data_IF_336715457856
#
_entry.id   IF_336715457856
#
_cell.length_a   1.000
_cell.length_b   1.000
_cell.length_c   1.000
_cell.angle_alpha   90.00
_cell.angle_beta   90.00
_cell.angle_gamma   90.00
#
_symmetry.space_group_name_H-M   'P 1'
#
loop_
_entity.id
_entity.type
_entity.pdbx_description
1 polymer ?
#
# COMPACT_ATOMS: atom_id res chain seq x y z
N UNK A 1 -3.54 -9.22 12.30
CA UNK A 1 -2.90 -8.65 12.12
C UNK A 1 -1.87 -8.21 13.39
N UNK A 2 -0.20 -8.84 12.57
CA UNK A 2 0.73 -9.37 13.56
C UNK A 2 1.33 -7.68 13.34
N UNK A 3 1.83 -7.09 14.45
CA UNK A 3 2.91 -5.66 14.60
C UNK A 3 3.99 -5.79 14.91
N UNK A 4 4.95 -6.53 14.42
CA UNK A 4 6.60 -6.09 15.30
C UNK A 4 7.62 -5.13 15.05
N UNK A 5 7.64 -4.99 15.99
CA UNK A 5 9.27 -3.73 16.08
C UNK A 5 10.77 -4.57 15.61
N UNK A 6 11.45 -3.83 14.46
CA UNK A 6 12.47 -4.56 14.14
C UNK A 6 13.53 -3.86 14.00
N UNK A 7 13.51 -2.38 14.56
CA UNK A 7 14.40 -1.55 14.75
C UNK A 7 13.97 -0.57 15.78
N UNK A 8 14.71 -0.05 16.51
CA UNK A 8 14.02 1.30 17.37
C UNK A 8 12.85 2.12 16.45
N UNK A 9 12.92 2.53 15.24
CA UNK A 9 11.99 3.47 14.83
C UNK A 9 11.73 2.69 13.46
N UNK A 10 11.39 1.45 13.46
CA UNK A 10 10.83 0.48 12.51
C UNK A 10 10.16 -0.60 12.60
N UNK A 11 8.67 -0.78 12.75
CA UNK A 11 7.42 -1.56 12.34
C UNK A 11 6.99 -2.61 11.29
N UNK A 12 7.60 -3.73 11.32
CA UNK A 12 6.70 -4.68 10.59
C UNK A 12 5.14 -4.64 10.69
N UNK A 13 4.65 -4.96 9.66
CA UNK A 13 2.95 -4.90 9.94
C UNK A 13 2.96 -6.47 9.08
N UNK A 14 2.22 -7.31 9.22
CA UNK A 14 1.79 -8.82 8.62
C UNK A 14 0.52 -7.63 8.12
N UNK A 15 0.15 -7.91 6.80
CA UNK A 15 -0.88 -7.58 5.56
C UNK A 15 -1.84 -9.52 5.68
N UNK A 16 -2.36 -8.94 6.40
CA UNK A 16 -4.17 -9.76 6.11
C UNK A 16 -4.81 -10.30 5.02
N UNK A 17 -4.62 -10.11 3.47
CA UNK A 17 -5.65 -9.92 2.69
C UNK A 17 -6.31 -10.99 2.99
N UNK A 18 -8.17 -11.08 3.08
CA UNK A 18 -8.24 -12.76 2.96
C UNK A 18 -8.80 -13.43 1.54
N UNK A 19 -7.31 -13.73 1.73
CA UNK A 19 -7.05 -14.46 0.41
C UNK A 19 -6.14 -16.07 1.11
N UNK A 20 -6.85 -17.12 1.08
CA UNK A 20 -5.96 -18.69 1.35
C UNK A 20 -5.15 -18.85 1.07
N UNK A 21 -3.97 -19.04 1.64
CA UNK A 21 -2.61 -19.52 1.59
C UNK A 21 -1.77 -17.86 1.65
N UNK A 22 -2.00 -16.85 1.43
CA UNK A 22 -1.73 -15.59 2.06
C UNK A 22 -1.39 -14.63 3.19
N UNK A 23 -1.36 -15.69 4.11
CA UNK A 23 -1.21 -15.49 5.61
C UNK A 23 0.58 -15.54 5.80
N UNK A 24 0.52 -14.51 6.49
CA UNK A 24 2.62 -13.84 6.33
C UNK A 24 2.78 -14.09 5.27
N UNK A 25 2.38 -13.80 4.10
CA UNK A 25 2.82 -13.92 3.07
C UNK A 25 3.14 -12.13 2.44
N UNK A 26 2.26 -11.07 2.97
CA UNK A 26 2.40 -9.56 2.71
C UNK A 26 2.82 -8.92 3.61
N UNK A 27 4.03 -8.24 3.86
CA UNK A 27 4.70 -7.15 4.79
C UNK A 27 4.64 -6.14 4.33
N UNK A 28 3.97 -4.62 5.26
CA UNK A 28 4.16 -2.80 5.19
C UNK A 28 5.39 -2.64 6.04
N UNK A 29 5.83 -1.84 6.11
CA UNK A 29 6.22 -1.41 7.52
C UNK A 29 6.41 -0.03 7.71
N UNK A 30 6.30 0.34 8.70
CA UNK A 30 5.58 1.60 9.38
C UNK A 30 7.27 2.05 9.88
N UNK A 31 7.59 3.37 9.38
CA UNK A 31 9.25 4.13 9.36
C UNK A 31 8.99 5.12 10.26
N UNK A 32 8.96 5.14 11.56
CA UNK A 32 8.99 6.48 12.15
C UNK A 32 10.34 7.31 12.31
N UNK A 33 10.05 8.54 12.06
CA UNK A 33 10.44 10.18 11.86
C UNK A 33 9.88 11.18 12.14
N UNK A 34 10.10 12.58 11.28
CA UNK A 34 9.69 14.26 11.33
C UNK A 34 8.49 13.42 11.13
N UNK A 35 8.02 12.71 9.60
CA UNK A 35 6.54 12.25 9.16
C UNK A 35 6.46 11.12 9.25
N UNK A 36 5.70 10.09 9.50
CA UNK A 36 5.63 8.73 9.32
C UNK A 36 5.50 8.43 7.78
N UNK A 37 6.53 7.17 7.59
CA UNK A 37 6.29 6.97 6.36
C UNK A 37 6.13 5.48 6.28
N UNK A 38 5.34 5.02 5.35
CA UNK A 38 4.71 3.51 5.12
C UNK A 38 5.23 2.95 3.95
N UNK A 39 5.84 1.88 3.75
CA UNK A 39 6.42 1.20 2.93
C UNK A 39 5.84 -0.02 2.19
N UNK A 40 5.27 -0.38 0.93
CA UNK A 40 4.62 -1.13 1.09
C UNK A 40 3.11 -1.25 1.38
N UNK A 41 2.38 -1.40 0.44
CA UNK A 41 0.44 -1.98 0.99
C UNK A 41 -0.25 -2.78 0.74
N UNK A 42 0.39 -3.59 -0.27
CA UNK A 42 0.00 -4.91 -0.43
C UNK A 42 -1.56 -4.40 -1.44
N UNK A 43 -2.24 -5.79 -2.05
CA UNK A 43 -3.45 -5.50 -2.55
C UNK A 43 -4.31 -4.25 -1.41
N UNK A 44 -5.57 -3.80 -2.47
CA UNK A 44 -6.73 -3.17 -1.98
C UNK A 44 -7.03 -3.69 -0.66
N UNK A 45 -7.49 -5.04 -0.69
CA UNK A 45 -7.96 -5.75 0.29
C UNK A 45 -7.09 -5.69 1.87
N UNK A 46 -5.61 -5.12 1.68
CA UNK A 46 -4.93 -5.44 3.04
C UNK A 46 -4.84 -4.08 3.55
N UNK A 47 -5.00 -3.15 3.08
CA UNK A 47 -5.07 -1.71 3.55
C UNK A 47 -5.67 -1.47 4.97
N UNK A 48 -6.46 -1.98 5.46
CA UNK A 48 -7.15 -2.52 6.36
C UNK A 48 -5.80 -2.19 7.66
N UNK A 49 -4.87 -3.64 7.51
CA UNK A 49 -3.87 -3.81 8.18
C UNK A 49 -3.22 -2.77 8.81
N UNK A 50 -2.75 -2.08 7.73
CA UNK A 50 -2.05 -0.74 7.75
C UNK A 50 -2.89 0.24 8.97
N UNK A 51 -4.39 0.34 8.41
CA UNK A 51 -5.02 1.48 9.45
C UNK A 51 -4.86 1.05 10.94
N UNK A 52 -5.12 -0.34 11.26
CA UNK A 52 -5.20 -1.17 12.05
C UNK A 52 -3.68 -0.64 12.74
N UNK A 53 -2.81 -1.30 11.95
CA UNK A 53 -1.44 -0.97 12.82
C UNK A 53 -0.80 0.12 12.99
N UNK A 54 -1.41 1.48 12.36
CA UNK A 54 -1.06 3.20 13.12
C UNK A 54 -1.77 3.37 14.21
N UNK A 55 -2.91 2.66 14.03
CA UNK A 55 -3.93 3.21 15.48
C UNK A 55 -3.33 2.06 16.65
N UNK A 56 -3.12 1.04 16.49
CA UNK A 56 -2.42 0.13 17.79
C UNK A 56 -0.59 1.07 17.89
N UNK A 57 -0.36 1.72 17.64
CA UNK A 57 0.68 2.40 17.96
C UNK A 57 0.77 3.57 17.90
N UNK A 58 -0.52 3.85 18.23
CA UNK A 58 -0.88 5.39 18.63
C UNK A 58 -0.20 6.59 17.86
N UNK A 59 -0.37 6.51 16.25
CA UNK A 59 -0.24 6.78 15.39
C UNK A 59 -1.48 7.79 14.48
N UNK A 60 -1.12 9.31 14.63
CA UNK A 60 -1.91 9.94 13.72
C UNK A 60 -1.88 9.86 12.30
N UNK A 61 -3.13 9.75 11.77
CA UNK A 61 -3.44 9.42 10.35
C UNK A 61 -2.78 10.82 9.41
N UNK A 62 -2.54 11.63 9.77
CA UNK A 62 -2.28 12.70 9.90
C UNK A 62 -0.61 13.09 9.74
N UNK A 63 -0.35 12.21 10.54
CA UNK A 63 1.60 12.28 10.90
C UNK A 63 1.68 11.40 9.70
N UNK A 64 1.32 10.59 8.69
CA UNK A 64 1.77 9.51 7.81
C UNK A 64 1.84 10.50 6.39
N UNK A 65 2.99 10.91 6.42
CA UNK A 65 3.35 12.19 5.43
C UNK A 65 3.77 11.25 3.78
N UNK A 66 4.50 10.01 4.10
CA UNK A 66 4.40 9.11 2.80
C UNK A 66 4.47 7.71 2.89
N UNK A 67 3.95 7.56 1.65
CA UNK A 67 3.97 5.79 1.67
C UNK A 67 4.85 6.06 0.17
N UNK A 68 5.64 4.67 0.34
CA UNK A 68 6.15 4.53 -1.10
C UNK A 68 5.95 3.08 -1.08
N UNK A 69 6.31 2.14 -2.40
CA UNK A 69 5.80 1.40 -3.14
C UNK A 69 7.00 1.14 -3.94
N UNK A 70 7.85 -0.36 -3.40
CA UNK A 70 8.74 -0.65 -4.25
C UNK A 70 8.81 -0.91 -6.21
N UNK A 71 7.69 -1.31 -6.50
CA UNK A 71 7.43 -1.06 -7.75
C UNK A 71 5.50 -1.38 -7.99
N UNK A 72 5.40 -1.17 -9.13
CA UNK A 72 3.11 -1.62 -9.39
C UNK A 72 2.97 -2.91 -9.14
N UNK A 73 3.30 -4.08 -8.70
CA UNK A 73 2.61 -4.78 -8.64
C UNK A 73 1.12 -4.89 -7.50
N UNK A 74 0.24 -5.74 -7.86
CA UNK A 74 -0.77 -5.03 -7.55
C UNK A 74 -1.01 -5.84 -5.73
N UNK A 75 0.08 -6.88 -5.69
CA UNK A 75 0.23 -7.27 -4.16
C UNK A 75 1.13 -6.59 -3.47
N UNK A 76 1.55 -5.31 -4.22
CA UNK A 76 2.28 -4.31 -3.67
C UNK A 76 1.92 -3.05 -3.21
N UNK A 77 1.33 -2.63 -4.29
CA UNK A 77 1.09 -0.84 -4.80
C UNK A 77 -0.63 -1.46 -4.97
N UNK A 78 -1.36 -2.16 -4.80
CA UNK A 78 -2.65 -2.51 -5.11
C UNK A 78 -3.61 -1.61 -4.38
N UNK A 79 -3.07 -1.39 -3.14
CA UNK A 79 -3.82 -0.69 -2.26
C UNK A 79 -3.83 1.12 -2.18
N UNK A 80 -2.65 1.52 -2.98
CA UNK A 80 -2.19 2.54 -2.96
C UNK A 80 -3.30 3.63 -3.29
N UNK A 81 -4.29 3.47 -4.30
CA UNK A 81 -5.65 4.26 -4.27
C UNK A 81 -6.39 4.66 -3.30
N UNK A 82 -6.51 3.46 -2.33
CA UNK A 82 -7.27 4.03 -1.15
C UNK A 82 -6.36 4.75 -0.11
N UNK A 83 -5.32 4.56 -0.07
CA UNK A 83 -5.05 5.82 0.97
C UNK A 83 -5.45 7.43 0.99
N UNK A 84 -5.49 7.78 -0.48
CA UNK A 84 -5.68 9.56 -0.06
C UNK A 84 -6.89 9.93 0.51
N UNK A 85 -7.51 8.71 0.45
CA UNK A 85 -8.92 9.09 1.87
C UNK A 85 -8.68 8.57 3.18
N UNK A 86 -7.97 8.42 3.48
CA UNK A 86 -7.60 7.39 4.73
C UNK A 86 -6.23 8.29 5.90
N UNK A 87 -5.34 8.59 4.82
CA UNK A 87 -4.18 9.40 5.08
C UNK A 87 -4.41 10.91 4.45
N UNK A 88 -4.54 11.54 5.04
CA UNK A 88 -5.74 13.13 4.03
C UNK A 88 -3.62 13.72 3.83
N UNK A 89 -2.38 13.75 4.70
CA UNK A 89 -1.19 14.40 4.21
C UNK A 89 -0.38 13.73 3.84
N UNK A 90 -0.88 12.11 3.21
CA UNK A 90 0.41 11.12 2.70
C UNK A 90 0.67 11.94 1.33
N UNK A 91 1.71 11.87 0.84
CA UNK A 91 2.16 11.81 -0.65
C UNK A 91 2.43 9.73 -1.25
N UNK A 92 1.65 9.54 -2.20
CA UNK A 92 2.41 8.08 -2.49
C UNK A 92 3.96 8.27 -3.81
N UNK A 93 4.58 8.08 -2.93
CA UNK A 93 6.42 7.68 -3.77
C UNK A 93 6.42 6.54 -4.48
N UNK A 94 6.72 6.96 -5.64
CA UNK A 94 7.00 5.97 -6.90
C UNK A 94 8.38 6.29 -8.08
N UNK A 95 8.64 5.20 -8.16
CA UNK A 95 9.86 5.68 -9.44
C UNK A 95 8.83 6.39 -10.43
N UNK A 96 9.55 7.21 -11.79
CA UNK A 96 8.93 7.69 -12.85
C UNK A 96 8.37 6.80 -14.00
N UNK A 97 8.67 5.77 -13.50
CA UNK A 97 8.46 4.43 -14.43
C UNK A 97 7.11 3.68 -14.23
N UNK A 98 6.53 4.07 -12.89
CA UNK A 98 5.50 3.30 -11.86
C UNK A 98 4.48 4.37 -11.91
N UNK A 99 5.01 5.56 -12.01
CA UNK A 99 3.76 6.62 -11.70
C UNK A 99 2.71 6.87 -12.90
N UNK A 100 3.06 6.51 -13.85
CA UNK A 100 1.51 6.54 -14.90
C UNK A 100 0.57 5.64 -15.10
N UNK A 101 1.11 4.30 -14.45
CA UNK A 101 0.63 2.95 -13.63
C UNK A 101 -0.21 3.39 -12.49
N UNK A 102 0.48 4.33 -11.17
CA UNK A 102 -0.46 4.28 -10.28
C UNK A 102 -1.61 5.45 -10.28
N UNK A 103 -1.18 6.67 -11.36
CA UNK A 103 -2.11 7.72 -11.80
C UNK A 103 -3.28 6.69 -12.13
N UNK A 104 -3.13 6.18 -13.27
CA UNK A 104 -4.20 5.50 -14.11
C UNK A 104 -3.85 3.77 -14.59
N UNK A 105 -4.07 2.79 -13.52
CA UNK A 105 -3.95 1.38 -13.35
C UNK A 105 -4.83 0.90 -14.01
N UNK A 106 -5.13 0.81 -15.23
CA UNK A 106 -6.65 0.00 -16.23
C UNK A 106 -5.71 -0.69 -17.44
N UNK A 107 -4.26 -0.45 -17.73
CA UNK A 107 -3.74 -1.30 -18.45
C UNK A 107 -2.97 -2.34 -17.41
N UNK A 108 -2.56 -2.06 -16.15
CA UNK A 108 -1.67 -2.99 -15.33
C UNK A 108 -2.71 -3.70 -15.00
N UNK A 109 -4.58 -3.59 -14.46
CA UNK A 109 -5.71 -4.37 -14.37
C UNK A 109 -5.66 -5.17 -15.41
N UNK A 110 -5.86 -4.21 -16.77
CA UNK A 110 -6.29 -5.50 -17.90
C UNK A 110 -4.93 -6.72 -17.98
N UNK A 111 -4.32 -6.35 -17.68
CA UNK A 111 -2.73 -7.23 -18.08
C UNK A 111 -2.89 -8.43 -16.90
N UNK A 112 -2.84 -7.88 -15.74
CA UNK A 112 -3.16 -8.88 -14.58
C UNK A 112 -4.32 -9.73 -14.20
N UNK A 113 -5.53 -9.25 -15.01
CA UNK A 113 -6.65 -10.09 -15.44
C UNK A 113 -6.61 -11.28 -16.18
N UNK A 114 -5.44 -11.38 -17.41
CA UNK A 114 -5.56 -12.20 -18.27
C UNK A 114 -4.40 -13.07 -17.02
N UNK A 115 -3.23 -12.84 -15.90
CA UNK A 115 -2.40 -13.72 -15.85
C UNK A 115 -3.11 -14.48 -14.33
N UNK A 116 -3.67 -13.54 -13.79
CA UNK A 116 -4.38 -13.99 -12.12
C UNK A 116 -5.46 -14.51 -12.62
N UNK A 117 -6.22 -14.17 -13.40
CA UNK A 117 -7.48 -14.53 -13.57
C UNK A 117 -8.81 -13.59 -12.36
N UNK A 118 -9.74 -13.80 -12.77
CA UNK A 118 -10.31 -12.90 -12.21
C UNK A 118 -10.99 -13.02 -10.67
N UNK A 119 -11.01 -14.38 -10.31
CA UNK A 119 -11.23 -14.81 -8.91
C UNK A 119 -10.28 -14.16 -8.16
N UNK A 120 -8.87 -13.84 -8.27
CA UNK A 120 -7.61 -13.29 -7.69
C UNK A 120 -7.94 -12.37 -7.74
N UNK A 121 -7.89 -11.39 -8.96
CA UNK A 121 -8.44 -10.40 -9.11
C UNK A 121 -9.29 -9.26 -7.68
N UNK A 122 -10.20 -10.24 -7.84
CA UNK A 122 -11.93 -9.59 -6.99
C UNK A 122 -11.25 -9.69 -5.59
N UNK A 123 -10.42 -10.88 -5.07
CA UNK A 123 -9.78 -11.07 -4.27
C UNK A 123 -8.48 -9.99 -3.85
N UNK A 124 -8.16 -9.49 -4.23
CA UNK A 124 -7.12 -8.47 -4.47
C UNK A 124 -7.68 -6.98 -4.02
N UNK A 125 -9.00 -7.13 -4.09
CA UNK A 125 -9.94 -5.80 -3.97
C UNK A 125 -10.26 -4.45 -5.46
N UNK A 126 -10.57 -3.50 -5.06
CA UNK A 126 -10.77 -2.53 -5.91
C UNK A 126 -9.80 -1.70 -5.43
N UNK A 127 -8.63 -1.63 -7.37
CA UNK A 127 -7.64 -1.01 -7.02
C UNK A 127 -8.32 0.17 -8.27
N UNK A 128 -7.90 1.20 -7.13
CA UNK A 128 -8.06 2.79 -7.38
C UNK A 128 -7.53 3.72 -7.74
N UNK A 129 -7.74 4.33 -8.94
CA UNK A 129 -6.03 5.60 -9.20
C UNK A 129 -5.90 6.48 -8.03
N UNK A 130 -4.27 6.91 -7.66
CA UNK A 130 -3.94 7.79 -7.24
C UNK A 130 -4.36 9.00 -7.60
N UNK A 131 -4.75 10.27 -7.24
CA UNK A 131 -4.67 11.45 -8.20
C UNK A 131 -3.67 12.15 -8.22
N UNK A 132 -2.83 12.44 -9.31
CA UNK A 132 -1.76 13.23 -9.47
C UNK A 132 -0.75 14.10 -8.67
N UNK A 133 -1.88 14.42 -8.01
CA UNK A 133 -1.30 15.71 -7.21
C UNK A 133 -1.16 14.99 -6.26
N UNK A 134 -1.13 13.76 -5.57
CA UNK A 134 -0.85 12.91 -4.45
C UNK A 134 0.13 12.03 -4.60
N UNK A 135 0.79 12.25 -6.08
CA UNK A 135 1.80 11.28 -6.18
C UNK A 135 3.30 12.23 -6.32
N UNK A 136 4.25 11.54 -5.56
CA UNK A 136 5.51 12.29 -5.23
C UNK A 136 6.63 11.12 -6.50
N UNK A 137 7.14 11.67 -7.63
CA UNK A 137 7.76 10.73 -8.43
C UNK A 137 9.34 10.98 -8.08
N UNK A 138 9.78 9.29 -8.14
CA UNK A 138 11.12 9.28 -7.43
C UNK A 138 12.02 8.97 -8.56
N UNK A 139 13.14 9.73 -8.73
CA UNK A 139 14.21 9.55 -10.19
C UNK A 139 15.42 8.33 -9.66
#
# INVERSE_FOLDING_TARGET
MEVKKVSPNVYMVDLEPPIEGFERFLASYIVLGEKVLVVEVGPSSSVESIIKALKSLNIGFDRVGYVAVSHIHLDHSGGAGALPEKLPNAKLVVHEVGAPHIINPQRLLDSRLRVLGEKLIKMYGEVKPVPEEKVLVGK
#
